data_IF_532249884120
#
_entry.id   IF_532249884120
#
_cell.length_a   1.000
_cell.length_b   1.000
_cell.length_c   1.000
_cell.angle_alpha   90.00
_cell.angle_beta   90.00
_cell.angle_gamma   90.00
#
_symmetry.space_group_name_H-M   'P 1'
#
loop_
_entity.id
_entity.type
_entity.pdbx_description
1 polymer ?
#
# COMPACT_ATOMS: atom_id res chain seq x y z
N UNK A 1 -4.63 31.44 -41.23
CA UNK A 1 -4.81 31.14 -40.33
C UNK A 1 -3.75 30.22 -39.10
N UNK A 2 -2.51 30.14 -39.69
CA UNK A 2 -1.34 29.19 -38.82
C UNK A 2 -1.06 30.61 -37.76
N UNK A 3 -0.86 31.66 -38.05
CA UNK A 3 0.10 32.80 -37.04
C UNK A 3 -1.30 32.67 -35.50
N UNK A 4 -2.07 32.64 -35.76
CA UNK A 4 -3.27 32.52 -34.33
C UNK A 4 -2.90 31.29 -33.54
N UNK A 5 -2.94 30.46 -34.44
CA UNK A 5 -2.43 29.25 -33.10
C UNK A 5 -1.03 29.05 -32.46
N UNK A 6 -0.15 29.60 -33.26
CA UNK A 6 1.19 29.38 -32.59
C UNK A 6 1.64 30.56 -31.60
N UNK A 7 0.93 31.66 -31.91
CA UNK A 7 0.43 32.42 -30.69
C UNK A 7 -0.44 32.15 -29.17
N UNK A 8 -1.54 30.92 -29.60
CA UNK A 8 -2.16 30.77 -28.58
C UNK A 8 -1.47 29.64 -27.79
N UNK A 9 -0.39 28.71 -28.34
CA UNK A 9 0.23 27.73 -27.86
C UNK A 9 1.64 28.04 -27.20
N UNK A 10 1.99 29.82 -27.64
CA UNK A 10 3.24 29.99 -26.57
C UNK A 10 2.71 30.51 -25.50
N UNK A 11 1.43 31.48 -25.27
CA UNK A 11 0.75 32.14 -24.43
C UNK A 11 0.22 30.97 -23.28
N UNK A 12 -0.43 29.83 -23.45
CA UNK A 12 -0.59 28.79 -22.60
C UNK A 12 0.69 28.03 -22.22
N UNK A 13 1.46 27.89 -22.58
CA UNK A 13 3.13 27.64 -22.60
C UNK A 13 3.80 28.56 -21.19
N UNK A 14 3.77 30.15 -21.62
CA UNK A 14 4.22 30.67 -20.71
C UNK A 14 3.43 30.88 -19.22
N UNK A 15 2.10 30.91 -19.36
CA UNK A 15 1.54 30.28 -17.76
C UNK A 15 1.36 29.63 -17.28
N UNK A 16 1.39 28.59 -18.05
CA UNK A 16 1.96 27.16 -16.99
C UNK A 16 2.31 26.93 -15.95
N UNK A 17 3.84 27.85 -16.03
CA UNK A 17 4.78 27.89 -14.88
C UNK A 17 4.13 28.71 -13.65
N UNK A 18 2.92 29.73 -14.01
CA UNK A 18 2.42 30.81 -13.37
C UNK A 18 1.37 30.07 -12.62
N UNK A 19 0.37 28.91 -13.56
CA UNK A 19 -0.83 28.25 -13.20
C UNK A 19 -0.27 27.57 -12.31
N UNK A 20 1.05 26.88 -12.29
CA UNK A 20 1.34 25.74 -11.39
C UNK A 20 1.77 26.37 -10.09
N UNK A 21 2.38 27.19 -10.66
CA UNK A 21 2.65 28.10 -8.99
C UNK A 21 1.08 28.06 -8.23
N UNK A 22 0.30 29.18 -8.60
CA UNK A 22 -0.50 29.33 -7.94
C UNK A 22 -1.77 28.11 -7.65
N UNK A 23 -1.68 27.26 -8.50
CA UNK A 23 -2.70 25.66 -8.19
C UNK A 23 -1.72 25.26 -6.66
N UNK A 24 -0.41 24.96 -6.52
CA UNK A 24 0.34 24.55 -5.52
C UNK A 24 0.18 25.68 -4.36
N UNK A 25 0.20 26.74 -4.58
CA UNK A 25 -0.13 28.05 -3.71
C UNK A 25 -1.28 27.86 -3.06
N UNK A 26 -2.41 27.61 -3.67
CA UNK A 26 -4.11 27.41 -3.36
C UNK A 26 -4.24 25.77 -2.44
N UNK A 27 -2.92 24.98 -3.14
CA UNK A 27 -3.12 23.66 -2.36
C UNK A 27 -2.70 23.18 -1.15
N UNK A 28 -1.84 24.27 -0.84
CA UNK A 28 -0.46 24.08 0.07
C UNK A 28 -1.67 24.80 1.24
N UNK A 29 -2.25 26.01 1.01
CA UNK A 29 -3.00 26.63 1.72
C UNK A 29 -4.35 26.09 2.09
N UNK A 30 -4.60 25.28 1.35
CA UNK A 30 -5.69 24.39 1.92
C UNK A 30 -5.60 23.23 2.82
N UNK A 31 -4.49 22.63 2.15
CA UNK A 31 -3.69 21.98 3.28
C UNK A 31 -3.74 22.67 4.51
N UNK A 32 -2.97 23.62 4.87
CA UNK A 32 -2.70 24.38 5.95
C UNK A 32 -3.81 24.60 6.83
N UNK A 33 -5.22 24.79 5.85
CA UNK A 33 -6.19 24.94 6.79
C UNK A 33 -7.05 23.81 7.01
N UNK A 34 -7.12 23.04 5.84
CA UNK A 34 -7.61 21.16 6.84
C UNK A 34 -6.66 20.89 8.19
N UNK A 35 -5.71 21.13 7.85
CA UNK A 35 -4.54 20.73 8.98
C UNK A 35 -5.36 21.57 10.45
N UNK A 36 -5.23 23.12 9.83
CA UNK A 36 -5.50 23.80 11.35
C UNK A 36 -7.11 23.59 11.64
N UNK A 37 -7.85 22.82 11.04
CA UNK A 37 -9.25 22.67 11.09
C UNK A 37 -9.15 21.22 12.18
N UNK A 38 -8.41 20.50 11.77
CA UNK A 38 -8.29 19.03 12.11
C UNK A 38 -7.62 19.19 13.87
N UNK A 39 -6.59 20.42 13.68
CA UNK A 39 -6.22 20.58 15.34
C UNK A 39 -7.05 21.22 16.27
N UNK A 40 -8.42 21.41 16.00
CA UNK A 40 -9.34 22.74 16.77
C UNK A 40 -10.14 21.67 17.11
N UNK A 41 -10.71 20.80 16.54
CA UNK A 41 -11.83 19.52 16.33
C UNK A 41 -10.88 18.22 16.56
N UNK A 42 -10.14 17.53 17.39
CA UNK A 42 -8.84 16.41 16.82
C UNK A 42 -9.87 14.89 17.44
N UNK A 43 -11.04 15.38 17.66
CA UNK A 43 -12.10 14.17 17.81
C UNK A 43 -12.79 13.88 16.78
N UNK A 44 -13.29 15.06 16.27
CA UNK A 44 -14.46 15.32 15.26
C UNK A 44 -13.55 14.45 13.60
N UNK A 45 -12.18 15.50 14.02
CA UNK A 45 -11.28 14.97 12.45
C UNK A 45 -10.93 13.48 12.64
N UNK A 46 -10.77 12.66 13.77
CA UNK A 46 -10.29 11.28 14.07
C UNK A 46 -11.37 10.21 13.41
N UNK A 47 -12.68 10.88 13.25
CA UNK A 47 -13.68 10.19 12.63
C UNK A 47 -13.79 10.31 11.11
N UNK A 48 -13.06 11.33 10.59
CA UNK A 48 -13.42 11.64 9.16
C UNK A 48 -12.10 11.32 8.34
N UNK A 49 -12.59 10.69 7.13
CA UNK A 49 -11.43 10.16 5.85
C UNK A 49 -10.67 11.15 6.16
N UNK A 50 -9.31 10.88 6.38
CA UNK A 50 -7.90 11.53 6.16
C UNK A 50 -7.84 12.30 5.26
N UNK A 51 -7.55 13.50 4.93
CA UNK A 51 -6.88 14.04 3.42
C UNK A 51 -5.61 13.25 3.07
N UNK A 52 -5.81 12.45 1.69
CA UNK A 52 -4.81 11.64 1.37
C UNK A 52 -3.05 12.63 1.48
N UNK A 53 -2.88 13.41 1.86
CA UNK A 53 -1.66 13.94 2.08
C UNK A 53 -1.60 13.92 3.47
N UNK A 54 -2.03 13.76 4.28
CA UNK A 54 -1.63 13.93 5.68
C UNK A 54 -1.94 12.18 6.10
N UNK A 55 -2.59 11.60 5.43
CA UNK A 55 -2.05 10.53 5.29
C UNK A 55 -1.09 9.74 4.94
N UNK A 56 -0.75 10.10 4.02
CA UNK A 56 0.94 9.36 3.28
C UNK A 56 2.04 10.30 4.31
N UNK A 57 2.00 11.46 4.30
CA UNK A 57 3.01 12.20 5.69
C UNK A 57 3.19 11.08 6.86
N UNK A 58 2.17 11.10 7.09
CA UNK A 58 2.09 9.78 8.81
C UNK A 58 2.34 8.62 8.63
N UNK A 59 1.70 7.92 7.48
CA UNK A 59 2.84 6.67 6.72
C UNK A 59 3.75 6.32 6.69
N UNK A 60 4.20 7.69 5.99
CA UNK A 60 5.86 7.29 5.22
C UNK A 60 6.65 7.70 6.59
N UNK A 61 6.03 8.94 8.13
CA UNK A 61 6.87 8.83 8.95
C UNK A 61 6.94 7.83 9.77
N UNK A 62 5.74 7.32 10.06
CA UNK A 62 5.63 5.88 10.46
C UNK A 62 6.93 4.90 10.22
N UNK A 63 6.87 4.51 8.52
CA UNK A 63 7.48 3.47 7.88
C UNK A 63 9.08 4.42 7.94
N UNK A 64 9.52 5.40 8.59
CA UNK A 64 10.76 5.43 8.47
C UNK A 64 10.96 5.34 9.70
N UNK A 65 10.30 5.68 11.14
CA UNK A 65 10.72 5.42 11.96
C UNK A 65 11.02 3.80 12.54
N UNK A 66 10.25 2.87 11.75
CA UNK A 66 9.79 1.44 11.85
C UNK A 66 11.51 1.02 11.37
N UNK A 67 11.54 1.31 9.72
CA UNK A 67 13.07 1.18 8.88
C UNK A 67 14.05 1.52 9.87
N UNK A 68 13.75 2.48 10.68
CA UNK A 68 15.39 2.95 11.37
C UNK A 68 15.97 1.82 12.76
N UNK A 69 14.64 1.30 12.90
CA UNK A 69 14.78 0.58 14.45
C UNK A 69 14.86 -0.85 14.21
N UNK A 70 13.63 -1.53 13.18
CA UNK A 70 13.75 -2.76 13.09
C UNK A 70 13.80 -3.03 12.05
N UNK A 71 13.22 -3.06 10.18
CA UNK A 71 13.63 -3.33 9.19
C UNK A 71 12.49 -2.50 8.40
N UNK A 72 12.70 -2.75 6.83
CA UNK A 72 11.01 -2.72 5.77
C UNK A 72 9.85 -3.11 6.60
N UNK A 73 9.35 -2.30 6.77
CA UNK A 73 8.02 -2.39 6.73
C UNK A 73 7.49 -3.76 5.38
N UNK A 74 7.26 -4.70 5.38
CA UNK A 74 7.10 -5.95 4.86
C UNK A 74 5.93 -6.82 5.42
N UNK A 75 4.89 -6.80 4.96
CA UNK A 75 3.91 -7.85 4.80
C UNK A 75 3.56 -9.06 4.85
N UNK A 76 4.61 -9.64 3.88
CA UNK A 76 4.98 -10.77 2.61
C UNK A 76 5.53 -11.90 3.69
N UNK A 77 6.92 -11.14 3.49
CA UNK A 77 7.74 -12.28 5.09
C UNK A 77 7.12 -12.40 6.56
N UNK A 78 6.58 -11.89 7.09
CA UNK A 78 6.14 -12.01 8.19
C UNK A 78 4.06 -13.01 8.07
N UNK A 79 3.86 -12.52 7.05
CA UNK A 79 2.79 -13.34 7.06
C UNK A 79 3.46 -14.72 6.27
N UNK A 80 4.26 -15.25 5.10
CA UNK A 80 4.99 -16.37 5.36
C UNK A 80 5.12 -17.23 7.04
N UNK A 81 6.03 -16.46 7.59
CA UNK A 81 6.55 -16.70 9.01
C UNK A 81 5.63 -16.96 9.78
N UNK A 82 4.06 -16.76 9.80
CA UNK A 82 2.69 -16.94 10.06
C UNK A 82 2.14 -17.99 9.62
N UNK A 83 2.33 -18.65 8.69
CA UNK A 83 2.08 -19.97 7.57
C UNK A 83 3.13 -20.80 7.80
N UNK A 84 4.13 -20.66 8.09
CA UNK A 84 5.04 -21.47 8.46
C UNK A 84 4.81 -22.28 10.20
N UNK A 85 4.74 -20.90 10.83
CA UNK A 85 4.17 -21.22 12.57
C UNK A 85 3.07 -21.69 12.55
N UNK A 86 2.19 -21.80 12.04
CA UNK A 86 0.93 -22.31 11.68
C UNK A 86 1.35 -24.27 11.65
N UNK A 87 1.93 -24.20 10.61
CA UNK A 87 2.64 -25.35 10.01
C UNK A 87 3.07 -26.35 11.03
N UNK A 88 3.97 -25.65 11.89
CA UNK A 88 4.54 -26.27 12.77
C UNK A 88 3.78 -26.40 14.12
N UNK A 89 2.44 -25.59 14.73
CA UNK A 89 1.80 -26.26 15.10
C UNK A 89 0.64 -27.83 15.30
N UNK A 90 0.51 -27.81 13.85
CA UNK A 90 -0.23 -28.81 13.43
C UNK A 90 0.63 -30.24 12.90
N UNK A 91 1.97 -29.93 13.67
CA UNK A 91 2.92 -31.44 13.46
C UNK A 91 4.16 -31.19 12.20
N UNK A 92 3.63 -30.49 11.41
CA UNK A 92 4.42 -30.41 10.23
C UNK A 92 6.17 -30.18 10.60
N UNK A 93 7.40 -30.68 10.08
CA UNK A 93 8.34 -30.15 10.73
C UNK A 93 8.93 -28.99 9.45
N UNK A 94 8.37 -27.52 10.15
CA UNK A 94 8.76 -26.59 9.10
C UNK A 94 10.00 -26.19 8.72
N UNK A 95 10.80 -26.78 10.05
CA UNK A 95 12.40 -26.39 10.31
C UNK A 95 13.38 -27.50 8.96
N UNK A 96 12.59 -27.99 8.41
CA UNK A 96 13.80 -29.04 7.40
C UNK A 96 13.21 -28.15 6.23
N UNK A 97 11.71 -27.77 5.93
CA UNK A 97 11.88 -26.90 4.59
C UNK A 97 13.39 -26.08 4.51
N UNK A 98 14.33 -25.98 3.71
CA UNK A 98 15.30 -24.76 3.22
C UNK A 98 14.34 -23.50 3.40
N UNK A 99 13.51 -22.96 2.44
CA UNK A 99 12.38 -21.78 2.71
C UNK A 99 12.30 -20.69 3.79
N UNK A 100 11.74 -21.83 4.62
CA UNK A 100 11.45 -21.44 5.98
C UNK A 100 12.09 -22.03 6.98
N UNK A 101 13.17 -22.33 7.33
CA UNK A 101 14.61 -22.71 8.48
C UNK A 101 15.72 -21.85 7.67
N UNK A 102 15.63 -21.58 6.79
CA UNK A 102 17.62 -21.08 6.14
C UNK A 102 17.24 -19.64 5.83
N UNK A 103 15.68 -19.55 5.12
CA UNK A 103 15.37 -18.34 4.24
C UNK A 103 15.04 -16.79 5.09
N UNK A 104 13.89 -17.96 5.89
CA UNK A 104 12.81 -16.93 6.99
C UNK A 104 12.85 -16.82 8.53
N UNK A 105 13.51 -18.17 8.49
CA UNK A 105 14.07 -18.26 10.27
C UNK A 105 15.55 -18.17 10.79
N UNK A 106 16.16 -17.92 9.25
CA UNK A 106 17.74 -17.79 9.46
C UNK A 106 18.40 -18.99 10.33
N UNK A 107 18.05 -20.03 10.98
CA UNK A 107 17.94 -20.72 11.72
C UNK A 107 18.27 -20.73 13.32
N UNK A 108 17.44 -19.51 13.23
CA UNK A 108 17.17 -19.32 14.68
C UNK A 108 15.80 -20.51 15.75
N UNK A 109 15.30 -21.29 14.78
CA UNK A 109 13.91 -21.75 15.20
C UNK A 109 12.78 -21.02 15.44
N UNK A 110 11.77 -21.73 14.80
CA UNK A 110 10.12 -21.21 14.35
C UNK A 110 10.15 -20.43 15.40
N UNK A 111 10.05 -19.23 15.66
CA UNK A 111 10.02 -18.45 16.99
C UNK A 111 8.78 -17.24 16.51
N UNK A 112 8.27 -16.65 17.40
CA UNK A 112 7.21 -15.57 16.92
C UNK A 112 8.38 -14.50 17.09
N UNK A 113 8.14 -13.93 15.71
CA UNK A 113 9.13 -12.78 15.47
C UNK A 113 8.47 -11.12 15.75
N UNK A 114 8.96 -10.01 15.89
CA UNK A 114 8.50 -8.47 16.28
C UNK A 114 7.67 -8.16 14.90
N UNK A 115 7.79 -8.90 13.64
CA UNK A 115 7.27 -8.50 12.20
C UNK A 115 6.02 -9.48 12.66
N UNK A 116 5.81 -10.59 13.13
CA UNK A 116 4.82 -11.41 12.90
C UNK A 116 3.60 -10.68 14.30
N UNK A 117 3.81 -10.19 14.86
CA UNK A 117 3.70 -9.19 15.82
C UNK A 117 2.96 -8.03 15.69
N UNK A 118 3.73 -7.31 14.64
CA UNK A 118 3.21 -6.25 13.81
C UNK A 118 2.11 -6.34 13.12
N UNK A 119 1.85 -7.51 12.31
CA UNK A 119 0.68 -7.77 11.36
C UNK A 119 -0.32 -8.00 12.39
N UNK A 120 -0.59 -8.50 13.42
CA UNK A 120 -1.41 -8.67 14.50
C UNK A 120 -2.49 -7.20 14.94
N UNK A 121 -0.92 -6.38 15.32
CA UNK A 121 -1.41 -5.09 15.41
C UNK A 121 -1.43 -4.37 14.61
N UNK A 122 -0.91 -4.21 13.13
CA UNK A 122 -2.08 -3.77 11.63
C UNK A 122 -3.53 -4.52 12.07
N UNK A 123 -3.71 -5.76 12.31
CA UNK A 123 -5.43 -6.10 11.91
C UNK A 123 -5.83 -5.53 13.03
N UNK A 124 -5.54 -5.84 14.77
CA UNK A 124 -6.28 -5.19 15.91
C UNK A 124 -6.27 -3.44 15.50
N UNK A 125 -5.16 -2.83 14.70
CA UNK A 125 -5.49 -1.46 14.93
C UNK A 125 -6.66 -1.38 13.64
N UNK A 126 -6.67 -2.03 12.67
CA UNK A 126 -7.43 -1.29 12.04
C UNK A 126 -9.27 -1.65 12.74
N UNK A 127 -9.03 -2.64 12.84
CA UNK A 127 -10.53 -3.05 13.84
C UNK A 127 -10.70 -1.80 14.87
N UNK A 128 -9.78 -1.54 15.43
CA UNK A 128 -10.57 -0.36 16.74
C UNK A 128 -10.42 0.93 15.65
N UNK A 129 -9.72 1.16 14.68
CA UNK A 129 -10.13 2.58 14.17
C UNK A 129 -11.32 2.82 13.32
N UNK A 130 -11.81 1.21 12.70
CA UNK A 130 -12.99 1.22 12.25
C UNK A 130 -14.29 1.19 13.19
N UNK A 131 -14.16 0.81 14.78
CA UNK A 131 -14.94 0.95 15.50
C UNK A 131 -15.02 2.60 15.97
N UNK A 132 -13.89 2.99 15.50
CA UNK A 132 -13.71 4.41 16.26
C UNK A 132 -14.76 5.57 15.24
N UNK A 133 -14.20 4.89 14.02
CA UNK A 133 -15.34 5.95 13.07
C UNK A 133 -16.62 5.45 13.42
N UNK A 134 -16.91 4.43 13.69
CA UNK A 134 -18.28 3.95 13.57
C UNK A 134 -18.55 3.56 12.08
N UNK A 135 -17.73 2.92 11.49
CA UNK A 135 -17.37 2.21 10.02
C UNK A 135 -17.87 1.06 10.01
N UNK A 136 -18.03 0.73 11.28
CA UNK A 136 -17.60 -0.98 11.05
C UNK A 136 -19.03 -1.83 10.73
N UNK A 137 -18.53 -2.57 9.46
CA UNK A 137 -19.85 -2.82 8.98
C UNK A 137 -19.20 -4.58 8.16
N UNK A 138 -19.88 -5.68 9.58
CA UNK A 138 -19.43 -6.95 8.52
C UNK A 138 -20.16 -7.19 7.52
N UNK A 139 -19.42 -7.25 6.36
CA UNK A 139 -20.23 -7.31 4.83
C UNK A 139 -19.57 -8.83 4.31
N UNK A 140 -20.47 -9.66 3.60
CA UNK A 140 -20.31 -10.89 3.67
C UNK A 140 -20.23 -10.95 1.86
N UNK A 141 -19.16 -11.62 1.22
CA UNK A 141 -18.77 -11.33 0.02
C UNK A 141 -20.16 -12.47 -1.15
N UNK A 142 -20.34 -11.70 -1.96
CA UNK A 142 -21.11 -12.54 -2.72
C UNK A 142 -20.54 -13.91 -3.22
N UNK A 143 -21.40 -15.26 -3.22
CA UNK A 143 -20.97 -16.11 -3.55
C UNK A 143 -19.92 -15.73 -4.63
N UNK A 144 -20.68 -15.34 -5.70
CA UNK A 144 -20.42 -14.95 -7.07
C UNK A 144 -18.90 -14.40 -7.75
N UNK A 145 -18.61 -13.64 -6.51
CA UNK A 145 -17.38 -13.47 -6.18
C UNK A 145 -16.08 -14.05 -5.72
N UNK A 146 -16.25 -15.29 -4.89
CA UNK A 146 -15.15 -15.56 -4.00
C UNK A 146 -14.24 -16.32 -5.17
N UNK A 147 -15.06 -17.05 -6.55
CA UNK A 147 -13.69 -17.23 -7.38
C UNK A 147 -12.60 -16.34 -7.40
N UNK A 148 -12.88 -15.36 -7.91
CA UNK A 148 -12.03 -14.15 -8.17
C UNK A 148 -11.11 -13.84 -6.89
N UNK A 149 -12.00 -13.56 -5.92
CA UNK A 149 -10.69 -13.34 -4.46
C UNK A 149 -9.85 -14.84 -3.82
N UNK A 150 -10.28 -15.86 -4.62
CA UNK A 150 -9.35 -17.02 -4.20
C UNK A 150 -8.08 -17.05 -5.28
N UNK A 151 -8.68 -16.91 -6.77
CA UNK A 151 -7.50 -16.92 -7.82
C UNK A 151 -6.64 -15.65 -7.40
N UNK A 152 -7.69 -14.60 -7.19
CA UNK A 152 -5.70 -13.23 -6.66
C UNK A 152 -5.35 -13.80 -5.87
N UNK A 153 -5.86 -14.08 -4.82
CA UNK A 153 -5.11 -13.97 -3.83
C UNK A 153 -4.07 -15.21 -3.92
N UNK A 154 -3.99 -16.45 -4.74
CA UNK A 154 -3.23 -17.30 -5.52
C UNK A 154 -1.85 -16.58 -6.17
N UNK A 155 -2.65 -15.46 -7.12
CA UNK A 155 -1.93 -15.11 -8.21
C UNK A 155 -1.24 -14.10 -7.36
N UNK A 156 -1.71 -13.61 -6.51
CA UNK A 156 -0.85 -12.20 -5.36
C UNK A 156 0.68 -13.33 -4.74
N UNK A 157 0.22 -14.44 -4.03
CA UNK A 157 0.82 -15.18 -3.42
C UNK A 157 2.21 -15.86 -4.20
N UNK A 158 1.78 -16.37 -5.54
CA UNK A 158 2.65 -16.65 -6.44
C UNK A 158 3.49 -15.85 -7.14
N UNK A 159 3.24 -14.32 -7.19
CA UNK A 159 3.76 -13.27 -7.40
C UNK A 159 4.20 -12.93 -6.83
N UNK A 160 4.40 -12.47 -5.37
CA UNK A 160 5.47 -11.82 -4.20
C UNK A 160 6.62 -13.39 -3.94
N UNK A 161 6.34 -14.29 -4.61
CA UNK A 161 7.64 -15.35 -4.61
C UNK A 161 8.66 -15.47 -5.49
N UNK A 162 7.68 -14.78 -6.78
CA UNK A 162 8.56 -14.36 -8.03
C UNK A 162 9.36 -13.07 -8.17
N UNK A 163 9.13 -12.23 -7.58
CA UNK A 163 9.49 -11.04 -7.17
C UNK A 163 9.27 -10.21 -5.22
N UNK A 164 10.65 -10.63 -4.44
CA UNK A 164 10.11 -10.75 -3.24
C UNK A 164 9.63 -9.44 -2.63
N UNK A 165 8.65 -9.78 -1.94
CA UNK A 165 8.47 -8.14 -1.59
C UNK A 165 6.95 -7.95 -1.16
N UNK A 166 6.08 -7.14 -0.89
CA UNK A 166 4.65 -6.40 -1.26
C UNK A 166 4.44 -5.25 -2.45
N UNK A 167 3.69 -4.99 -2.31
CA UNK A 167 3.39 -3.33 -2.57
C UNK A 167 3.96 -2.30 -1.72
N UNK A 168 4.05 -2.13 -0.72
CA UNK A 168 4.18 -1.48 0.53
C UNK A 168 5.86 -1.81 0.53
N UNK A 169 6.60 -2.77 0.83
CA UNK A 169 8.03 -2.65 0.59
C UNK A 169 8.81 -2.38 -0.47
N UNK A 170 7.86 -2.87 -1.66
CA UNK A 170 8.71 -2.20 -3.32
C UNK A 170 8.65 -0.82 -3.60
N UNK A 171 7.16 -0.51 -3.22
CA UNK A 171 7.36 1.08 -3.68
C UNK A 171 7.57 2.15 -2.20
N UNK A 172 7.43 1.55 -1.38
CA UNK A 172 7.92 2.76 -0.16
C UNK A 172 9.60 2.71 -0.33
N UNK A 173 9.63 1.39 0.67
CA UNK A 173 11.31 1.94 1.14
C UNK A 173 11.67 0.89 -0.40
N UNK A 174 11.77 -0.01 -1.53
CA UNK A 174 12.68 -0.19 -2.65
C UNK A 174 12.82 0.69 -3.61
N UNK A 175 11.79 1.99 -3.54
CA UNK A 175 12.23 2.61 -4.62
C UNK A 175 12.84 3.85 -3.76
N UNK A 176 12.65 4.10 -2.52
CA UNK A 176 13.68 5.34 -1.42
C UNK A 176 15.22 4.45 -1.38
N UNK A 177 15.65 3.16 -1.72
CA UNK A 177 16.90 2.50 -1.67
C UNK A 177 17.32 2.40 -3.20
N UNK A 178 16.38 3.52 -4.02
CA UNK A 178 16.94 3.51 -5.80
C UNK A 178 17.36 2.00 -6.18
N UNK A 179 16.33 0.85 -5.56
CA UNK A 179 17.20 -0.49 -5.78
C UNK A 179 16.09 -0.71 -7.89
N UNK A 180 17.03 -0.90 -8.34
CA UNK A 180 16.76 -1.52 -9.97
C UNK A 180 15.46 -2.24 -9.96
N UNK A 181 15.86 -3.42 -8.95
CA UNK A 181 14.77 -4.58 -8.84
C UNK A 181 13.20 -4.17 -8.07
N UNK A 182 13.20 -3.13 -7.44
CA UNK A 182 12.02 -2.49 -6.82
C UNK A 182 11.21 -1.33 -7.78
N UNK A 183 11.93 -1.23 -8.79
CA UNK A 183 11.36 -0.23 -9.78
C UNK A 183 10.97 -1.07 -10.72
N UNK A 184 11.66 -2.14 -11.53
CA UNK A 184 10.42 -3.44 -12.21
C UNK A 184 9.61 -3.89 -11.22
N UNK A 185 9.94 -4.15 -10.36
CA UNK A 185 8.49 -5.19 -9.42
C UNK A 185 7.61 -3.97 -9.46
N UNK A 186 7.54 -2.27 -9.10
CA UNK A 186 6.40 -1.51 -9.42
C UNK A 186 5.73 -1.12 -10.64
N UNK A 187 7.01 -1.31 -11.72
CA UNK A 187 6.18 -1.28 -12.89
C UNK A 187 5.28 -2.37 -13.15
N UNK A 188 6.10 -3.98 -13.14
CA UNK A 188 4.63 -5.13 -13.11
C UNK A 188 3.84 -4.59 -12.10
N UNK A 189 3.74 -4.12 -10.87
CA UNK A 189 1.95 -4.33 -10.19
C UNK A 189 1.68 -3.20 -10.95
N UNK A 190 2.32 -1.91 -11.04
CA UNK A 190 1.13 -0.95 -11.86
C UNK A 190 0.45 -1.58 -12.80
N UNK A 191 1.43 -2.34 -14.06
CA UNK A 191 0.92 -3.12 -15.44
C UNK A 191 0.04 -3.73 -15.08
N UNK A 192 0.14 -5.11 -14.01
CA UNK A 192 -0.90 -5.86 -13.08
C UNK A 192 -2.45 -5.29 -12.93
N UNK A 193 -2.50 -4.65 -12.05
CA UNK A 193 -3.52 -3.75 -11.88
C UNK A 193 -3.98 -3.20 -12.72
N UNK A 194 -3.28 -2.61 -13.88
CA UNK A 194 -3.77 -1.96 -14.90
C UNK A 194 -4.87 -2.85 -15.88
N UNK A 195 -3.89 -4.13 -16.09
CA UNK A 195 -4.52 -5.07 -17.26
C UNK A 195 -6.07 -5.80 -16.41
N UNK A 196 -5.97 -6.09 -15.39
CA UNK A 196 -6.46 -6.78 -14.59
C UNK A 196 -8.21 -5.98 -14.23
N UNK A 197 -7.67 -4.82 -13.89
CA UNK A 197 -8.76 -3.51 -14.16
C UNK A 197 -9.38 -3.20 -15.41
N UNK A 198 -8.79 -3.29 -16.07
CA UNK A 198 -9.71 -3.05 -17.74
C UNK A 198 -9.83 -4.45 -17.97
N UNK A 199 -9.27 -5.39 -17.75
CA UNK A 199 -10.18 -7.23 -17.97
C UNK A 199 -11.32 -7.24 -17.52
N UNK A 200 -11.59 -6.64 -16.03
CA UNK A 200 -12.77 -6.52 -15.17
C UNK A 200 -13.81 -5.87 -15.05
N UNK A 201 -13.55 -4.48 -16.00
CA UNK A 201 -14.36 -3.61 -16.03
C UNK A 201 -15.11 -3.53 -18.03
N UNK A 202 -14.48 -4.53 -18.44
CA UNK A 202 -14.73 -4.77 -20.29
C UNK A 202 -15.87 -4.86 -20.33
N UNK A 203 -17.28 -5.50 -19.90
CA UNK A 203 -18.17 -5.84 -20.00
C UNK A 203 -19.08 -4.95 -19.26
N UNK A 204 -19.03 -3.57 -18.15
CA UNK A 204 -19.36 -2.41 -17.53
C UNK A 204 -19.18 -1.49 -18.15
N UNK A 205 -18.96 -1.54 -19.32
CA UNK A 205 -19.02 0.15 -20.40
C UNK A 205 -18.42 0.98 -19.72
N UNK A 206 -18.02 1.39 -18.73
CA UNK A 206 -17.28 2.50 -18.44
C UNK A 206 -15.73 1.99 -18.44
N UNK A 207 -15.10 1.89 -19.97
CA UNK A 207 -14.17 1.73 -20.27
C UNK A 207 -13.46 3.73 -19.52
N UNK A 208 -12.14 3.43 -18.76
CA UNK A 208 -12.00 5.03 -18.78
C UNK A 208 -11.30 5.66 -20.27
#
# INVERSE_FOLDING_TARGET
>A
SERSTAASVRLSAALAPIVGLRQFTRGTVAYARGLAAAFRDPIAASKRPWDPRSAALGITGVAVLWFTQVSIVGITGPEARWTGYLLSQVGVDVGSFEYWGSVLFQGRGVRVTVDMVMILFVIVGAALAALWSGDFSLRVPKRRRLPNAVAGGLLMGAGSRLAPGCNIGNIYSGIAELSVHSFIAAVGIVAGVYAMTHWLYRDVGCAI
#
